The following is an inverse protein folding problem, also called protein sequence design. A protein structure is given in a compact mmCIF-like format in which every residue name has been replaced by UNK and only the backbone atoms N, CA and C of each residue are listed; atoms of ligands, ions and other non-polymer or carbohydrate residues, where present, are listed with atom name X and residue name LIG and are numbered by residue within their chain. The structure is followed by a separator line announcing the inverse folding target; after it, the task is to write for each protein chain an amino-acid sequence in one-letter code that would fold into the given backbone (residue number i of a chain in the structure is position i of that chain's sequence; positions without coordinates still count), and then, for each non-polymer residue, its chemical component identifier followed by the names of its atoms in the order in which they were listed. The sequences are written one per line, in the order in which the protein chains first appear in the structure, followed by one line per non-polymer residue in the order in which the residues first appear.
data_IF_395857808579
#
_entry.id   IF_395857808579
#
_cell.length_a   1.000
_cell.length_b   1.000
_cell.length_c   1.000
_cell.angle_alpha   90.00
_cell.angle_beta   90.00
_cell.angle_gamma   90.00
#
_symmetry.space_group_name_H-M   'P 1'
#
loop_
_entity.id
_entity.type
_entity.pdbx_description
1 polymer ?
#
# COMPACT_ATOMS: atom_id res chain seq x y z
N UNK A 1 -21.21 -29.38 -18.61
CA UNK A 1 -21.66 -28.02 -19.50
C UNK A 1 -20.38 -27.62 -20.04
N UNK A 2 -20.59 -27.43 -21.33
CA UNK A 2 -19.82 -27.33 -22.72
C UNK A 2 -20.22 -26.09 -22.93
N UNK A 3 -19.00 -25.19 -23.09
CA UNK A 3 -18.86 -24.07 -23.70
C UNK A 3 -17.50 -24.04 -24.79
N UNK A 4 -17.92 -24.70 -25.84
CA UNK A 4 -16.70 -24.01 -26.98
C UNK A 4 -17.10 -23.32 -28.02
N UNK A 5 -16.93 -21.65 -27.57
CA UNK A 5 -17.45 -20.68 -28.69
C UNK A 5 -16.05 -20.55 -29.35
N UNK A 6 -15.28 -21.19 -30.43
CA UNK A 6 -14.67 -21.14 -31.08
C UNK A 6 -15.22 -19.63 -32.26
N UNK A 7 -14.78 -18.48 -31.86
CA UNK A 7 -14.91 -17.42 -33.02
C UNK A 7 -14.49 -17.71 -34.29
N UNK A 8 -15.39 -17.65 -35.11
CA UNK A 8 -15.03 -17.80 -36.71
C UNK A 8 -14.55 -16.32 -37.31
N UNK A 9 -13.86 -16.32 -37.03
CA UNK A 9 -12.40 -15.13 -37.92
C UNK A 9 -12.74 -14.90 -38.76
N UNK A 10 -13.90 -14.66 -39.47
CA UNK A 10 -13.79 -14.09 -40.50
C UNK A 10 -12.81 -12.90 -41.23
N UNK A 11 -12.33 -12.64 -42.52
CA UNK A 11 -10.93 -11.91 -42.36
C UNK A 11 -11.81 -10.71 -42.47
N UNK A 12 -11.80 -9.81 -41.45
CA UNK A 12 -12.30 -8.35 -41.47
C UNK A 12 -11.58 -7.50 -42.29
N UNK A 13 -11.70 -6.72 -43.15
CA UNK A 13 -11.59 -5.46 -44.00
C UNK A 13 -10.80 -4.82 -43.08
N UNK A 14 -9.71 -4.02 -42.96
CA UNK A 14 -8.88 -2.92 -42.45
C UNK A 14 -9.78 -2.06 -42.22
N UNK A 15 -10.84 -1.68 -43.07
CA UNK A 15 -11.96 -0.68 -41.99
C UNK A 15 -12.58 -1.05 -41.12
N UNK A 16 -13.16 -2.00 -41.65
CA UNK A 16 -14.32 -2.70 -40.69
C UNK A 16 -12.98 -2.67 -38.89
N UNK A 17 -11.97 -3.61 -39.11
CA UNK A 17 -11.13 -3.14 -37.78
C UNK A 17 -11.27 -2.18 -36.93
N UNK A 18 -10.41 -0.90 -38.43
CA UNK A 18 -10.76 0.49 -37.65
C UNK A 18 -11.94 0.87 -37.37
N UNK A 19 -13.17 0.62 -37.53
CA UNK A 19 -14.26 1.03 -37.07
C UNK A 19 -14.91 0.47 -35.84
N UNK A 20 -14.37 -0.90 -35.29
CA UNK A 20 -14.42 -1.54 -34.67
C UNK A 20 -13.84 -0.71 -33.20
N UNK A 21 -12.73 -0.68 -33.75
CA UNK A 21 -11.48 0.19 -32.88
C UNK A 21 -12.19 1.53 -32.11
N UNK A 22 -12.49 1.87 -33.25
CA UNK A 22 -12.64 3.63 -32.88
C UNK A 22 -14.17 3.25 -31.83
N UNK A 23 -15.13 2.59 -32.01
CA UNK A 23 -16.32 2.67 -31.67
C UNK A 23 -15.77 1.97 -29.93
N UNK A 24 -15.17 0.89 -30.26
CA UNK A 24 -14.57 0.59 -28.72
C UNK A 24 -14.08 1.32 -27.61
N UNK A 25 -13.20 2.14 -29.04
CA UNK A 25 -12.68 3.45 -27.69
C UNK A 25 -13.56 4.24 -27.47
N UNK A 26 -14.49 5.04 -28.10
CA UNK A 26 -16.14 5.74 -27.71
C UNK A 26 -16.48 5.20 -26.55
N UNK A 27 -16.81 3.47 -26.43
CA UNK A 27 -17.49 3.09 -25.72
C UNK A 27 -16.44 3.27 -23.93
N UNK A 28 -15.34 2.87 -24.43
CA UNK A 28 -14.56 3.16 -23.00
C UNK A 28 -14.49 4.57 -22.77
N UNK A 29 -14.48 5.62 -23.78
CA UNK A 29 -14.40 7.12 -23.14
C UNK A 29 -15.71 7.03 -22.01
N UNK A 30 -17.01 6.73 -22.62
CA UNK A 30 -18.17 7.36 -21.86
C UNK A 30 -18.25 6.08 -20.84
N UNK A 31 -17.80 5.03 -21.02
CA UNK A 31 -17.41 4.44 -19.29
C UNK A 31 -16.83 5.37 -18.64
N UNK A 32 -15.70 5.61 -19.09
CA UNK A 32 -14.69 6.59 -18.32
C UNK A 32 -15.16 8.03 -17.57
N UNK A 33 -16.82 8.13 -18.08
CA UNK A 33 -17.43 9.65 -18.18
C UNK A 33 -18.40 9.24 -17.06
N UNK A 34 -17.60 8.02 -15.75
CA UNK A 34 -18.81 7.82 -14.53
C UNK A 34 -18.95 9.75 -13.94
N UNK A 35 -20.07 9.82 -13.78
CA UNK A 35 -21.18 11.02 -13.40
C UNK A 35 -20.13 11.34 -11.72
N UNK A 36 -19.27 10.67 -11.20
CA UNK A 36 -18.67 10.78 -10.08
C UNK A 36 -17.40 10.44 -10.17
N UNK A 37 -16.55 11.44 -9.36
CA UNK A 37 -15.16 11.11 -8.94
C UNK A 37 -14.64 9.76 -8.89
N UNK A 38 -13.35 9.66 -9.44
CA UNK A 38 -12.57 8.48 -9.35
C UNK A 38 -12.57 8.04 -7.72
N UNK A 39 -12.61 9.10 -6.79
CA UNK A 39 -13.21 8.51 -5.34
C UNK A 39 -14.05 7.70 -4.93
N UNK A 40 -15.41 8.12 -5.83
CA UNK A 40 -16.77 7.55 -5.49
C UNK A 40 -16.45 6.31 -6.17
N UNK A 41 -16.02 5.89 -7.33
CA UNK A 41 -15.86 4.59 -7.76
C UNK A 41 -15.60 3.66 -7.03
N UNK A 42 -14.00 4.39 -6.37
CA UNK A 42 -12.95 3.38 -5.52
C UNK A 42 -13.71 3.13 -4.32
N UNK A 43 -14.69 4.09 -3.92
CA UNK A 43 -15.86 3.52 -2.42
C UNK A 43 -16.87 2.69 -2.87
N UNK A 44 -17.32 2.48 -4.23
CA UNK A 44 -18.28 1.55 -4.50
C UNK A 44 -17.52 0.24 -4.85
N UNK A 45 -16.59 0.46 -5.37
CA UNK A 45 -15.34 -0.93 -5.48
C UNK A 45 -14.91 -1.61 -4.12
N UNK A 46 -14.97 -0.65 -3.20
CA UNK A 46 -14.25 -1.32 -2.12
C UNK A 46 -16.32 -1.95 -0.99
N UNK A 47 -17.22 -1.15 -1.41
CA UNK A 47 -18.44 -1.52 -0.86
C UNK A 47 -19.07 -2.89 -1.28
N UNK A 48 -18.61 -3.05 -2.95
CA UNK A 48 -19.31 -4.12 -3.13
C UNK A 48 -18.14 -5.62 -3.14
N UNK A 49 -16.67 -5.17 -2.73
CA UNK A 49 -15.81 -6.52 -2.62
C UNK A 49 -16.16 -6.40 -0.83
N UNK A 50 -16.71 -5.69 -0.21
CA UNK A 50 -16.90 -5.70 1.52
C UNK A 50 -18.41 -6.76 1.21
N UNK A 51 -19.31 -6.50 0.48
CA UNK A 51 -20.29 -7.46 0.19
C UNK A 51 -20.08 -8.68 -0.22
N UNK A 52 -19.23 -8.76 -1.08
CA UNK A 52 -18.71 -10.52 -1.77
C UNK A 52 -17.88 -11.27 -0.78
N UNK A 53 -16.81 -10.47 0.00
CA UNK A 53 -15.83 -11.27 0.59
C UNK A 53 -16.44 -10.98 2.52
N UNK A 54 -17.49 -10.72 3.32
CA UNK A 54 -18.00 -10.35 4.25
C UNK A 54 -19.21 -10.24 3.84
N UNK A 55 -20.15 -10.03 2.99
CA UNK A 55 -21.93 -9.99 3.14
C UNK A 55 -22.59 -11.53 3.12
N UNK A 56 -21.79 -12.02 4.32
CA UNK A 56 -22.36 -12.93 4.62
C UNK A 56 -23.95 -12.21 5.56
N UNK A 57 -24.29 -11.20 6.00
CA UNK A 57 -25.04 -10.65 6.63
C UNK A 57 -26.57 -10.49 6.04
N UNK A 58 -26.53 -10.86 4.80
CA UNK A 58 -27.81 -10.33 4.57
C UNK A 58 -28.28 -12.14 3.70
N UNK A 59 -27.24 -13.15 3.92
CA UNK A 59 -27.87 -14.45 3.83
C UNK A 59 -28.50 -14.88 5.25
N UNK A 60 -27.67 -14.33 6.32
CA UNK A 60 -27.72 -14.53 7.98
C UNK A 60 -29.06 -13.66 8.14
N UNK A 61 -29.50 -12.83 7.67
CA UNK A 61 -30.77 -12.23 8.04
C UNK A 61 -31.92 -12.64 7.24
N UNK A 62 -31.47 -13.71 6.19
CA UNK A 62 -32.30 -14.34 5.49
C UNK A 62 -32.31 -15.59 6.02
N UNK A 63 -31.67 -16.24 6.85
CA UNK A 63 -31.31 -17.53 7.84
C UNK A 63 -32.48 -17.37 8.65
N UNK A 64 -32.12 -16.14 9.69
CA UNK A 64 -32.39 -15.86 11.22
C UNK A 64 -34.37 -15.50 10.37
N UNK A 65 -34.64 -14.80 9.52
CA UNK A 65 -35.92 -14.73 9.29
C UNK A 65 -36.35 -15.91 9.04
N UNK A 66 -35.65 -17.29 8.86
CA UNK A 66 -36.18 -18.27 8.34
C UNK A 66 -36.23 -19.41 9.76
N UNK A 67 -35.45 -19.22 10.56
CA UNK A 67 -35.49 -19.29 11.55
C UNK A 67 -36.43 -19.23 12.95
N UNK A 68 -36.92 -18.11 12.79
CA UNK A 68 -37.75 -17.97 13.77
C UNK A 68 -39.59 -18.15 12.97
N UNK A 69 -38.82 -19.03 12.59
CA UNK A 69 -40.53 -19.93 12.69
C UNK A 69 -40.04 -21.32 12.60
N UNK A 70 -38.81 -21.69 13.40
CA UNK A 70 -38.61 -22.57 14.16
C UNK A 70 -37.78 -22.38 15.71
N UNK A 71 -38.47 -22.33 16.21
CA UNK A 71 -38.22 -22.15 17.80
C UNK A 71 -37.74 -23.96 18.47
N UNK A 72 -36.58 -24.16 18.32
CA UNK A 72 -35.90 -25.01 19.06
C UNK A 72 -34.78 -25.65 19.00
N UNK A 73 -33.48 -25.02 20.13
CA UNK A 73 -32.63 -25.55 20.90
C UNK A 73 -31.74 -24.38 21.39
N UNK A 74 -31.19 -24.27 22.69
CA UNK A 74 -29.85 -23.39 23.32
C UNK A 74 -29.00 -24.24 23.40
N UNK A 75 -27.73 -23.50 24.16
CA UNK A 75 -27.14 -22.49 23.85
C UNK A 75 -25.46 -22.38 24.00
N UNK A 76 -24.72 -21.94 23.34
CA UNK A 76 -23.30 -21.14 23.82
C UNK A 76 -22.42 -22.18 24.20
N UNK A 77 -20.77 -22.28 23.62
CA UNK A 77 -20.22 -22.40 24.30
C UNK A 77 -18.70 -22.31 23.61
N UNK A 78 -18.24 -21.42 24.57
CA UNK A 78 -16.57 -20.45 24.38
C UNK A 78 -15.38 -22.18 24.00
N UNK A 79 -14.78 -21.57 23.17
CA UNK A 79 -13.69 -22.04 23.11
C UNK A 79 -12.44 -21.25 22.23
N UNK A 80 -11.45 -20.71 22.31
CA UNK A 80 -10.06 -20.97 22.93
C UNK A 80 -9.10 -20.90 21.35
N UNK A 81 -8.07 -19.66 21.76
CA UNK A 81 -6.40 -20.15 21.56
C UNK A 81 -6.52 -20.11 19.84
N UNK A 82 -5.90 -19.15 19.12
CA UNK A 82 -5.34 -19.33 17.61
C UNK A 82 -3.85 -19.39 17.78
N UNK A 83 -3.10 -20.72 17.38
CA UNK A 83 -1.71 -20.68 17.29
C UNK A 83 -1.27 -20.07 16.36
N UNK A 84 -0.54 -19.08 16.24
CA UNK A 84 0.67 -18.36 15.87
C UNK A 84 0.90 -19.38 14.81
N UNK A 85 1.36 -18.99 13.41
CA UNK A 85 2.21 -19.77 12.59
C UNK A 85 3.20 -18.85 11.92
N UNK A 86 3.66 -17.94 12.22
CA UNK A 86 4.81 -17.86 12.10
C UNK A 86 5.96 -18.56 10.83
N UNK A 87 6.37 -18.09 9.92
CA UNK A 87 7.69 -18.91 9.04
C UNK A 87 7.01 -19.05 7.56
N UNK A 88 7.73 -18.47 6.47
CA UNK A 88 8.91 -18.02 6.07
C UNK A 88 9.12 -17.23 5.04
N UNK A 89 9.61 -16.11 5.11
CA UNK A 89 10.25 -15.30 4.36
C UNK A 89 11.50 -14.72 4.08
N UNK A 90 12.12 -15.25 3.20
CA UNK A 90 13.49 -15.47 3.08
C UNK A 90 14.07 -13.92 2.93
N UNK A 91 15.01 -13.20 3.25
CA UNK A 91 15.77 -12.05 3.08
C UNK A 91 16.32 -11.83 2.64
N UNK A 92 15.67 -11.43 1.32
CA UNK A 92 16.65 -10.78 0.42
C UNK A 92 17.51 -9.21 0.85
N UNK A 93 18.86 -9.83 1.16
CA UNK A 93 19.83 -8.28 1.79
C UNK A 93 19.46 -7.12 0.63
N UNK A 94 18.65 -6.37 0.86
CA UNK A 94 19.55 -4.96 0.23
C UNK A 94 20.54 -4.28 0.37
N UNK A 95 21.05 -3.40 -1.49
CA UNK A 95 22.24 -3.73 -1.36
C UNK A 95 22.90 -2.09 -0.64
N UNK A 96 24.04 -2.03 0.28
CA UNK A 96 24.14 -0.69 0.86
C UNK A 96 25.06 0.36 -0.10
N UNK A 97 24.37 1.60 -0.27
CA UNK A 97 24.35 2.28 -1.12
C UNK A 97 26.16 3.09 -1.11
N UNK A 98 27.07 3.38 -1.35
CA UNK A 98 28.00 4.88 -1.04
C UNK A 98 27.62 5.64 -0.40
N UNK A 99 28.18 5.99 0.53
CA UNK A 99 27.90 7.52 1.31
C UNK A 99 28.68 8.46 0.86
N UNK A 100 27.67 9.32 0.03
CA UNK A 100 28.88 10.72 -0.52
C UNK A 100 28.30 11.27 -1.76
N UNK A 101 27.25 10.66 -2.51
CA UNK A 101 26.79 10.60 -4.23
C UNK A 101 25.42 11.65 -3.88
N UNK A 102 25.33 12.71 -3.57
CA UNK A 102 24.17 13.85 -3.04
C UNK A 102 23.38 13.79 -5.35
N UNK A 103 22.26 12.79 -5.15
CA UNK A 103 21.69 13.00 -6.23
C UNK A 103 21.06 11.24 -6.71
N UNK A 104 21.51 11.04 -6.44
CA UNK A 104 21.18 9.07 -6.80
C UNK A 104 19.86 9.03 -5.27
N UNK A 105 18.49 9.31 -4.96
CA UNK A 105 17.96 9.02 -4.76
C UNK A 105 17.24 7.98 -5.16
N UNK A 106 17.34 6.84 -4.47
CA UNK A 106 16.37 5.30 -4.66
C UNK A 106 14.89 5.68 -5.74
N UNK A 107 15.56 5.33 -7.00
CA UNK A 107 14.49 5.71 -8.29
C UNK A 107 13.34 5.18 -7.61
N UNK A 108 12.91 4.15 -6.70
CA UNK A 108 12.58 3.16 -6.02
C UNK A 108 11.85 4.20 -4.36
N UNK A 109 10.56 4.72 -4.05
CA UNK A 109 10.32 5.40 -3.02
C UNK A 109 10.47 4.04 -1.91
N UNK A 110 10.86 4.38 -0.82
CA UNK A 110 10.34 3.53 0.67
C UNK A 110 9.25 2.66 0.45
N UNK A 111 9.65 1.47 0.87
CA UNK A 111 8.18 0.25 1.12
C UNK A 111 7.26 1.22 1.76
N UNK A 112 6.03 0.89 2.09
CA UNK A 112 4.95 1.25 2.74
C UNK A 112 5.24 0.61 4.29
N UNK A 113 5.77 -0.25 4.40
CA UNK A 113 6.75 -0.58 5.95
C UNK A 113 7.39 0.09 6.16
N UNK A 114 8.47 0.35 5.64
CA UNK A 114 9.81 1.37 5.91
C UNK A 114 9.06 2.53 5.80
N UNK A 115 8.31 3.32 5.28
CA UNK A 115 7.92 4.69 5.44
C UNK A 115 6.93 4.80 6.96
N UNK A 116 6.05 3.68 7.09
CA UNK A 116 5.80 3.77 8.54
C UNK A 116 6.61 3.53 9.40
N UNK A 117 7.51 3.03 9.65
CA UNK A 117 8.49 2.75 10.59
C UNK A 117 9.30 3.96 10.76
N UNK A 118 9.96 4.89 9.53
CA UNK A 118 10.26 6.33 9.12
C UNK A 118 9.20 7.11 10.36
N UNK A 119 8.10 6.93 9.96
CA UNK A 119 6.95 8.19 10.38
C UNK A 119 6.84 8.24 11.80
N UNK A 120 6.91 6.61 12.24
CA UNK A 120 6.73 6.24 14.04
C UNK A 120 8.56 6.70 14.42
N UNK A 121 9.25 6.81 13.98
CA UNK A 121 10.56 7.28 14.56
C UNK A 121 10.91 8.59 14.39
N UNK A 122 10.16 9.66 13.52
CA UNK A 122 10.18 10.82 13.39
C UNK A 122 9.14 11.43 14.59
N UNK A 123 8.18 10.56 14.31
CA UNK A 123 7.27 11.29 15.73
C UNK A 123 7.60 10.86 17.29
N UNK A 124 8.17 10.25 17.69
CA UNK A 124 8.84 10.23 18.59
C UNK A 124 9.88 11.50 18.78
N UNK A 125 11.05 11.47 17.47
CA UNK A 125 11.85 12.37 17.69
C UNK A 125 11.30 14.05 17.60
N UNK A 126 10.48 13.80 16.99
CA UNK A 126 10.12 15.46 16.38
C UNK A 126 9.70 16.67 18.12
N UNK A 127 9.04 15.79 19.42
CA UNK A 127 9.35 16.65 20.69
C UNK A 127 10.22 16.48 21.44
N UNK A 128 11.46 15.76 20.83
CA UNK A 128 13.04 15.72 21.69
C UNK A 128 13.51 16.81 21.22
N UNK A 129 13.58 16.85 19.67
CA UNK A 129 14.20 18.48 19.44
C UNK A 129 13.57 19.69 19.41
N UNK A 130 12.05 19.50 19.40
CA UNK A 130 11.47 20.97 20.07
C UNK A 130 11.84 21.18 21.80
N UNK A 131 11.77 20.34 22.81
CA UNK A 131 12.04 20.32 23.65
C UNK A 131 13.29 20.54 24.18
N UNK A 132 14.20 20.89 23.31
CA UNK A 132 15.74 21.63 23.57
C UNK A 132 16.02 23.24 23.20
N UNK A 133 16.30 23.89 24.56
CA UNK A 133 16.33 25.31 24.22
C UNK A 133 17.26 25.68 23.19
N UNK A 134 18.38 25.09 23.21
CA UNK A 134 18.83 25.48 21.58
C UNK A 134 18.50 25.22 20.78
N UNK A 135 17.75 24.38 20.37
CA UNK A 135 17.34 24.31 18.96
C UNK A 135 16.34 25.28 19.05
N UNK A 136 15.42 25.43 19.72
CA UNK A 136 14.43 26.60 19.65
C UNK A 136 15.02 27.74 19.37
N UNK A 137 15.88 28.47 20.00
CA UNK A 137 16.63 29.63 19.87
C UNK A 137 17.32 30.05 18.48
N UNK A 138 18.44 28.91 18.18
CA UNK A 138 18.73 28.86 16.72
C UNK A 138 18.94 27.10 16.28
N UNK A 139 17.80 27.10 15.50
CA UNK A 139 17.59 25.82 14.92
C UNK A 139 19.05 25.62 13.67
N UNK A 140 19.61 26.43 13.48
CA UNK A 140 20.55 26.12 12.57
C UNK A 140 21.87 26.14 12.84
N UNK A 141 22.59 26.48 14.16
CA UNK A 141 23.39 26.95 14.91
C UNK A 141 23.20 25.70 15.49
N UNK A 142 22.25 25.05 16.18
CA UNK A 142 22.26 23.91 16.58
C UNK A 142 22.66 22.90 15.74
N UNK A 143 21.90 22.54 14.60
CA UNK A 143 22.34 21.66 13.26
C UNK A 143 23.85 21.52 13.27
N UNK A 144 24.66 23.01 12.90
CA UNK A 144 25.76 22.75 12.77
C UNK A 144 26.74 22.72 13.69
N UNK A 145 26.59 22.95 15.24
CA UNK A 145 27.47 22.28 15.94
C UNK A 145 27.07 20.85 16.34
N UNK A 146 25.79 20.77 15.82
CA UNK A 146 25.58 18.92 16.15
C UNK A 146 26.44 18.02 14.90
N UNK A 147 26.49 18.68 14.05
CA UNK A 147 27.00 17.72 12.83
C UNK A 147 28.31 18.11 13.15
N UNK A 148 29.21 18.96 13.52
CA UNK A 148 30.86 19.34 13.62
C UNK A 148 30.82 18.24 14.71
N UNK A 149 30.46 18.32 15.61
CA UNK A 149 30.73 17.24 16.86
C UNK A 149 30.46 15.34 16.43
N UNK A 150 29.49 15.54 15.23
CA UNK A 150 28.60 14.27 14.68
C UNK A 150 29.57 13.41 13.45
N UNK A 151 29.84 14.71 12.98
CA UNK A 151 30.76 14.06 11.27
C UNK A 151 31.95 14.19 11.50
N UNK A 152 32.76 14.72 12.13
CA UNK A 152 34.14 14.82 12.14
C UNK A 152 35.13 13.42 12.35
N UNK A 153 34.63 12.54 12.52
CA UNK A 153 35.49 11.26 12.48
C UNK A 153 36.04 10.58 11.04
N UNK A 154 35.99 11.44 10.19
CA UNK A 154 36.89 10.88 8.75
C UNK A 154 38.78 12.13 8.92
N UNK A 155 38.94 11.35 9.92
CA UNK A 155 40.69 12.18 9.46
C UNK A 155 41.03 10.48 8.81
N UNK A 156 41.42 11.04 7.85
CA UNK A 156 42.18 10.16 6.53
C UNK A 156 43.92 10.14 7.57
N UNK A 157 43.88 8.79 7.97
CA UNK A 157 45.36 8.85 8.62
C UNK A 157 46.27 9.52 7.63
N UNK A 158 47.29 10.45 7.89
CA UNK A 158 48.12 10.92 7.18
C UNK A 158 49.46 9.71 7.35
N UNK A 159 49.61 9.72 5.75
CA UNK A 159 50.96 8.68 5.92
C UNK A 159 52.09 9.51 6.21
N UNK A 160 52.66 8.84 7.30
CA UNK A 160 54.32 9.24 7.90
C UNK A 160 54.77 8.92 6.54
N UNK A 161 55.47 10.31 5.99
CA UNK A 161 56.46 10.61 5.12
C UNK A 161 57.97 10.18 6.12
N UNK A 162 58.54 9.41 5.40
CA UNK A 162 59.93 8.99 5.82
C UNK A 162 61.18 9.87 6.52
#
# INVERSE_FOLDING_TARGET
MQMSEASDAKPMKKKEKQMLKHELFLQRLEDSRSPYSKSHERRMKRKAKEQVAGGLSEIHAAITALDDGSADHLPVARESGGPNTEGAAQTQQAPKHKSGQIGEGKGATLSKAQRKRALQTERLRMPLIRSNPAFSTNPFQTIRTHAQNTLVKHQVPEPSLP
#
